data_IF_861207656406
#
_entry.id   IF_861207656406
#
_cell.length_a   1.000
_cell.length_b   1.000
_cell.length_c   1.000
_cell.angle_alpha   90.00
_cell.angle_beta   90.00
_cell.angle_gamma   90.00
#
_symmetry.space_group_name_H-M   'P 1'
#
loop_
_entity.id
_entity.type
_entity.pdbx_description
1 polymer ?
#
# COMPACT_ATOMS: atom_id res chain seq x y z
N UNK A 1 7.78 16.55 -6.64
CA UNK A 1 7.54 14.75 -6.68
C UNK A 1 8.48 13.91 -6.15
N UNK A 2 10.53 15.11 -6.78
CA UNK A 2 11.40 14.06 -6.35
C UNK A 2 11.82 13.65 -4.76
N UNK A 3 10.76 14.72 -3.72
CA UNK A 3 11.15 14.69 -2.25
C UNK A 3 10.30 13.21 -1.93
N UNK A 4 9.46 12.39 -2.38
CA UNK A 4 8.52 11.82 -1.89
C UNK A 4 9.36 10.03 -1.94
N UNK A 5 8.92 8.94 -1.26
CA UNK A 5 9.61 7.70 -1.30
C UNK A 5 10.18 7.02 -2.30
N UNK A 6 9.33 7.00 -3.02
CA UNK A 6 9.89 7.33 -4.57
C UNK A 6 10.89 8.19 -5.29
N UNK A 7 11.48 8.46 -4.88
CA UNK A 7 12.54 9.13 -5.55
C UNK A 7 14.13 8.81 -4.68
N UNK A 8 14.07 7.99 -3.48
CA UNK A 8 14.95 7.94 -2.97
C UNK A 8 15.13 6.17 -3.58
N UNK A 9 14.16 5.90 -3.67
CA UNK A 9 14.29 4.38 -3.86
C UNK A 9 14.32 4.46 -5.24
N UNK A 10 14.54 5.47 -5.95
CA UNK A 10 14.86 5.83 -7.18
C UNK A 10 16.42 5.89 -7.71
N UNK A 11 16.96 6.09 -6.18
CA UNK A 11 18.70 6.36 -6.51
C UNK A 11 19.21 5.04 -5.74
N UNK A 12 18.46 4.55 -5.33
CA UNK A 12 18.76 3.17 -4.62
C UNK A 12 19.00 2.23 -5.74
N UNK A 13 17.93 2.38 -6.63
CA UNK A 13 18.19 1.54 -7.46
C UNK A 13 19.18 1.20 -8.50
N UNK A 14 19.33 2.98 -8.67
CA UNK A 14 20.48 3.00 -9.76
C UNK A 14 21.55 2.34 -8.85
N UNK A 15 21.94 2.75 -7.83
CA UNK A 15 23.13 1.94 -7.09
C UNK A 15 23.51 0.34 -7.11
N UNK A 16 22.40 -0.03 -7.27
CA UNK A 16 22.00 -1.18 -6.87
C UNK A 16 22.43 -2.07 -8.48
N UNK A 17 21.44 -0.78 -9.81
CA UNK A 17 21.43 -1.34 -10.85
C UNK A 17 23.44 -1.15 -11.61
N UNK A 18 23.99 -0.31 -11.19
CA UNK A 18 25.33 -0.49 -11.44
C UNK A 18 25.90 -1.26 -11.15
N UNK A 19 26.14 -1.68 -9.34
CA UNK A 19 26.76 -2.71 -8.81
C UNK A 19 26.48 -4.21 -9.98
N UNK A 20 25.17 -4.65 -10.50
CA UNK A 20 24.87 -5.57 -11.00
C UNK A 20 25.82 -5.55 -12.18
N UNK A 21 25.30 -4.08 -13.35
CA UNK A 21 26.40 -4.25 -13.91
C UNK A 21 27.69 -4.39 -14.34
N UNK A 22 28.38 -4.23 -13.36
CA UNK A 22 29.62 -4.09 -13.44
C UNK A 22 29.72 -5.38 -12.55
N UNK A 23 29.06 -6.16 -12.13
CA UNK A 23 29.48 -7.59 -11.51
C UNK A 23 30.67 -8.42 -11.68
N UNK A 24 30.48 -8.56 -12.90
CA UNK A 24 31.47 -9.77 -13.61
C UNK A 24 32.45 -9.12 -13.41
N UNK A 25 32.96 -7.38 -13.98
CA UNK A 25 34.34 -7.04 -13.78
C UNK A 25 34.89 -6.75 -12.17
N UNK A 26 33.73 -6.53 -11.31
CA UNK A 26 34.09 -6.53 -9.59
C UNK A 26 34.93 -7.58 -9.42
N UNK A 27 34.00 -9.14 -9.87
CA UNK A 27 34.59 -10.02 -9.58
C UNK A 27 36.05 -10.64 -10.10
N UNK A 28 36.29 -10.10 -11.54
CA UNK A 28 37.82 -10.16 -11.75
C UNK A 28 39.17 -9.49 -11.58
N UNK A 29 38.47 -7.79 -11.60
CA UNK A 29 39.43 -7.04 -11.17
C UNK A 29 38.84 -5.82 -10.93
N UNK A 30 38.74 -5.18 -9.59
CA UNK A 30 37.68 -4.73 -9.08
C UNK A 30 38.13 -3.37 -8.88
N UNK A 31 39.77 -2.85 -9.37
CA UNK A 31 39.97 -1.41 -9.51
C UNK A 31 40.31 -1.06 -10.88
N UNK A 32 39.99 -1.53 -11.91
CA UNK A 32 40.32 -1.33 -13.40
C UNK A 32 38.64 -1.12 -14.39
N UNK A 33 37.71 -1.45 -13.49
CA UNK A 33 36.36 -0.71 -14.48
C UNK A 33 36.08 0.81 -14.15
N UNK A 34 35.83 1.04 -15.70
CA UNK A 34 35.33 2.62 -15.97
C UNK A 34 34.69 2.51 -16.80
N UNK A 35 33.47 3.16 -16.53
CA UNK A 35 31.95 3.40 -17.29
C UNK A 35 32.10 4.84 -17.90
N UNK A 36 32.55 5.64 -19.08
CA UNK A 36 32.34 6.73 -19.59
C UNK A 36 33.29 7.94 -18.19
N UNK A 37 34.51 7.21 -18.47
CA UNK A 37 35.38 7.69 -17.74
C UNK A 37 35.69 7.95 -16.17
N UNK A 38 34.29 7.44 -15.53
CA UNK A 38 34.20 7.22 -14.27
C UNK A 38 34.57 5.94 -13.55
N UNK A 39 35.19 5.75 -12.02
CA UNK A 39 35.18 4.40 -11.59
C UNK A 39 33.99 4.46 -11.01
N UNK A 40 33.55 2.77 -10.72
CA UNK A 40 32.45 2.11 -10.38
C UNK A 40 32.45 3.13 -8.39
N UNK A 41 33.46 3.15 -8.00
CA UNK A 41 33.39 3.77 -6.85
C UNK A 41 32.71 4.99 -6.42
N UNK A 42 33.63 5.88 -7.62
CA UNK A 42 33.42 6.93 -7.45
C UNK A 42 31.59 7.38 -7.67
N UNK A 43 31.04 6.84 -8.83
CA UNK A 43 29.71 6.39 -8.80
C UNK A 43 29.09 6.16 -7.53
N UNK A 44 29.28 4.90 -6.71
CA UNK A 44 28.57 4.64 -5.96
C UNK A 44 28.84 5.47 -4.38
N UNK A 45 30.09 6.49 -4.70
CA UNK A 45 30.19 7.36 -3.64
C UNK A 45 29.34 8.39 -3.59
N UNK A 46 29.44 8.73 -4.66
CA UNK A 46 28.74 10.00 -5.53
C UNK A 46 27.16 10.12 -4.73
N UNK A 47 26.40 8.72 -5.55
CA UNK A 47 25.48 8.33 -5.39
C UNK A 47 24.69 8.16 -3.83
N UNK A 48 25.66 7.82 -2.73
CA UNK A 48 25.48 7.52 -1.35
C UNK A 48 25.02 9.03 -0.71
N UNK A 49 26.47 9.94 -1.14
CA UNK A 49 26.07 10.83 -0.45
C UNK A 49 24.94 11.57 -0.93
N UNK A 50 24.27 11.69 -2.13
CA UNK A 50 23.36 12.39 -2.53
C UNK A 50 22.09 11.72 -1.79
N UNK A 51 22.11 10.56 -1.35
CA UNK A 51 21.38 9.71 -0.98
C UNK A 51 21.10 10.09 0.44
N UNK A 52 22.49 10.26 1.31
CA UNK A 52 22.49 10.93 2.58
C UNK A 52 21.85 12.25 2.54
N UNK A 53 22.65 13.05 1.45
CA UNK A 53 21.78 14.74 2.06
C UNK A 53 20.79 14.56 1.44
N UNK A 54 19.72 13.91 0.91
CA UNK A 54 18.66 13.66 0.59
C UNK A 54 17.51 13.90 1.71
N UNK A 55 17.89 12.45 2.76
CA UNK A 55 17.70 12.17 3.79
C UNK A 55 17.33 12.96 5.41
N UNK A 56 18.76 13.54 4.80
CA UNK A 56 19.00 14.65 5.87
C UNK A 56 18.00 16.03 5.83
N UNK A 57 18.00 16.21 4.61
CA UNK A 57 17.15 17.47 4.26
C UNK A 57 15.90 17.11 4.49
N UNK A 58 15.45 15.71 4.10
CA UNK A 58 14.32 14.97 4.60
C UNK A 58 13.87 15.40 6.14
N UNK A 59 14.70 14.59 6.75
CA UNK A 59 14.46 15.04 8.34
C UNK A 59 14.24 16.35 8.38
N UNK A 60 15.14 17.08 8.14
CA UNK A 60 15.08 18.69 8.49
C UNK A 60 14.15 19.21 8.03
N UNK A 61 13.35 19.20 7.08
CA UNK A 61 12.10 19.51 6.61
C UNK A 61 10.74 19.04 7.39
N UNK A 62 10.99 17.89 8.07
CA UNK A 62 10.01 17.26 9.16
C UNK A 62 10.49 17.54 10.39
N UNK A 63 11.08 18.76 10.54
CA UNK A 63 12.06 18.93 12.32
C UNK A 63 12.01 17.97 13.06
N UNK A 64 12.96 17.45 12.45
CA UNK A 64 13.63 15.77 13.23
C UNK A 64 12.27 15.05 13.60
N UNK A 65 10.83 15.62 13.43
CA UNK A 65 10.18 14.27 13.77
C UNK A 65 9.86 13.51 12.43
N UNK A 66 9.76 12.01 13.47
CA UNK A 66 9.03 10.92 12.10
C UNK A 66 7.07 11.37 12.31
N UNK A 67 7.08 11.38 11.13
CA UNK A 67 5.66 11.43 11.48
C UNK A 67 4.60 10.06 12.12
N UNK A 68 4.14 11.08 12.91
CA UNK A 68 2.92 10.14 13.77
C UNK A 68 1.52 9.71 12.98
N UNK A 69 1.02 8.30 13.09
CA UNK A 69 0.10 8.40 12.74
C UNK A 69 -0.71 7.55 13.62
N UNK A 70 -1.72 6.80 13.74
CA UNK A 70 -2.84 6.15 14.90
C UNK A 70 -3.02 4.50 15.04
N UNK A 71 -3.62 4.27 15.22
CA UNK A 71 -3.85 2.66 15.14
C UNK A 71 -5.18 2.48 14.33
N UNK A 72 -5.39 3.98 14.07
CA UNK A 72 -7.18 3.63 12.61
C UNK A 72 -5.97 3.17 11.97
N UNK A 73 -5.14 4.31 11.44
CA UNK A 73 -4.23 4.16 10.37
C UNK A 73 -3.75 3.29 9.64
N UNK A 74 -2.83 1.87 10.92
CA UNK A 74 -2.03 1.41 10.63
C UNK A 74 -2.40 0.36 11.65
N UNK A 75 -3.59 -0.77 11.98
CA UNK A 75 -4.08 -1.26 12.83
C UNK A 75 -2.75 -2.46 12.98
N UNK A 76 -2.16 -3.25 12.25
CA UNK A 76 -1.37 -3.94 12.29
C UNK A 76 0.07 -3.34 12.79
N UNK A 77 0.40 -2.03 13.04
CA UNK A 77 1.64 -1.55 13.32
C UNK A 77 1.42 -1.48 15.21
N UNK A 78 0.50 -1.60 15.75
CA UNK A 78 0.68 -0.87 16.99
C UNK A 78 -0.03 -2.40 18.20
N UNK A 79 -0.28 -3.24 17.22
CA UNK A 79 -0.20 -4.79 17.96
C UNK A 79 0.71 -4.91 18.63
N UNK A 80 0.77 -6.02 20.05
CA UNK A 80 2.08 -5.77 21.01
C UNK A 80 2.27 -6.86 20.43
N UNK A 81 2.07 -8.17 20.03
CA UNK A 81 2.88 -8.65 19.56
C UNK A 81 3.49 -8.87 18.28
N UNK A 82 5.01 -8.92 18.30
CA UNK A 82 6.34 -9.46 17.27
C UNK A 82 5.70 -9.55 16.15
N UNK A 83 5.01 -11.27 16.35
CA UNK A 83 5.10 -12.40 15.58
C UNK A 83 3.51 -12.09 14.77
N UNK A 84 2.15 -11.22 15.58
CA UNK A 84 1.83 -11.00 14.64
C UNK A 84 1.60 -9.96 13.89
N UNK A 85 2.38 -8.93 14.52
CA UNK A 85 3.03 -7.93 13.32
C UNK A 85 3.66 -8.34 12.02
N UNK A 86 4.61 -9.21 11.88
CA UNK A 86 5.88 -9.98 11.16
C UNK A 86 4.42 -10.67 10.31
N UNK A 87 4.18 -11.39 10.74
CA UNK A 87 2.94 -12.42 9.90
C UNK A 87 2.31 -11.72 9.17
N UNK A 88 1.50 -10.70 9.86
CA UNK A 88 0.54 -9.24 9.42
C UNK A 88 1.13 -8.94 8.03
N UNK A 89 2.53 -8.24 8.22
CA UNK A 89 3.01 -7.70 6.99
C UNK A 89 3.64 -8.61 6.06
N UNK A 90 4.06 -9.82 6.43
CA UNK A 90 3.88 -10.68 5.54
C UNK A 90 3.56 -10.60 4.33
N UNK A 91 2.08 -10.90 5.42
CA UNK A 91 0.76 -11.24 4.15
C UNK A 91 0.27 -10.06 3.13
N UNK A 92 0.69 -8.82 3.81
CA UNK A 92 0.41 -7.68 3.34
C UNK A 92 1.52 -7.58 2.11
N UNK A 93 2.49 -7.73 1.85
CA UNK A 93 3.42 -7.58 0.99
C UNK A 93 3.33 -8.50 -0.14
N UNK A 94 2.71 -10.15 0.57
CA UNK A 94 2.34 -10.87 -0.48
C UNK A 94 0.88 -10.49 -1.23
N UNK A 95 -0.15 -9.85 -0.91
CA UNK A 95 -1.05 -9.28 -0.95
C UNK A 95 -1.20 -7.78 -2.19
N UNK A 96 -0.12 -7.26 -1.52
CA UNK A 96 0.11 -6.26 -2.40
C UNK A 96 0.64 -6.78 -3.55
N UNK A 97 1.37 -7.61 -3.49
CA UNK A 97 2.02 -8.25 -5.19
C UNK A 97 1.08 -9.09 -5.81
N UNK A 98 0.18 -9.87 -4.90
CA UNK A 98 -1.05 -10.24 -5.72
C UNK A 98 -1.86 -9.12 -6.60
N UNK A 99 -2.10 -7.65 -5.84
CA UNK A 99 -2.89 -6.78 -6.40
C UNK A 99 -2.24 -6.05 -7.87
N UNK A 100 -1.09 -6.48 -8.16
CA UNK A 100 0.08 -6.40 -9.04
C UNK A 100 -0.19 -7.49 -10.48
N UNK A 101 -0.71 -8.55 -9.96
CA UNK A 101 -0.98 -9.77 -10.76
C UNK A 101 -2.72 -9.80 -11.05
N UNK A 102 -3.10 -9.77 -10.19
CA UNK A 102 -4.65 -9.73 -10.23
C UNK A 102 -5.30 -8.51 -9.35
N UNK A 103 -5.82 -7.30 -9.87
CA UNK A 103 -6.36 -6.46 -9.29
C UNK A 103 -7.70 -6.28 -9.00
N UNK A 104 -8.29 -7.46 -8.66
CA UNK A 104 -9.63 -7.36 -8.39
C UNK A 104 -10.12 -6.87 -7.04
N UNK A 105 -9.42 -7.13 -6.07
CA UNK A 105 -10.19 -6.02 -4.79
C UNK A 105 -9.28 -5.02 -4.76
N UNK A 106 -10.02 -4.05 -5.39
CA UNK A 106 -9.64 -2.61 -5.23
C UNK A 106 -10.06 -2.16 -4.23
N UNK A 107 -9.77 -1.08 -3.28
CA UNK A 107 -10.67 -0.14 -2.37
C UNK A 107 -9.88 1.10 -2.69
N UNK A 108 -10.69 2.74 -2.38
CA UNK A 108 -9.64 3.69 -2.65
C UNK A 108 -8.99 3.92 -0.74
N UNK A 109 -9.88 3.24 0.09
CA UNK A 109 -9.15 3.46 1.22
C UNK A 109 -9.19 2.07 2.21
N UNK A 110 -7.83 1.41 2.75
CA UNK A 110 -7.18 0.01 3.82
C UNK A 110 -7.21 0.48 4.77
N UNK A 111 -7.66 1.85 5.59
CA UNK A 111 -7.72 1.76 6.74
C UNK A 111 -8.92 1.07 7.89
N UNK A 112 -8.63 1.69 9.21
CA UNK A 112 -10.30 1.05 9.93
C UNK A 112 -10.12 -0.48 9.78
N UNK A 113 -8.62 -1.20 9.37
CA UNK A 113 -9.30 -3.17 10.30
C UNK A 113 -9.71 -3.37 8.50
N UNK A 114 -9.48 -2.97 7.49
CA UNK A 114 -9.37 -3.55 5.96
C UNK A 114 -9.00 -4.70 6.39
N UNK A 115 -7.82 -5.28 6.83
CA UNK A 115 -7.30 -6.52 6.30
C UNK A 115 -7.10 -6.77 8.11
N UNK A 116 -8.07 -8.10 8.20
CA UNK A 116 -7.77 -8.54 9.61
C UNK A 116 -6.03 -8.98 10.00
N UNK A 117 -6.33 -8.75 10.96
CA UNK A 117 -5.07 -9.12 11.53
C UNK A 117 -4.91 -10.88 11.62
N UNK A 118 -3.65 -11.17 11.25
CA UNK A 118 -2.92 -12.53 11.16
C UNK A 118 -2.71 -13.38 12.40
N UNK A 119 -3.49 -13.93 13.18
CA UNK A 119 -3.11 -13.67 15.39
C UNK A 119 -2.75 -15.55 14.90
N UNK A 120 -2.86 -16.09 14.19
CA UNK A 120 -2.45 -17.81 14.30
C UNK A 120 -1.83 -18.34 13.21
N UNK A 121 -0.67 -18.88 13.47
CA UNK A 121 -0.21 -19.54 12.23
C UNK A 121 -0.55 -20.73 11.23
N UNK A 122 -1.99 -21.21 12.02
CA UNK A 122 -2.97 -21.92 10.92
C UNK A 122 -3.91 -20.70 9.97
N UNK A 123 -3.55 -19.96 10.06
CA UNK A 123 -4.44 -18.51 9.29
C UNK A 123 -4.21 -18.76 8.11
N UNK A 124 -5.32 -19.51 7.16
CA UNK A 124 -5.15 -19.77 5.33
C UNK A 124 -4.27 -19.40 4.85
N UNK A 125 -4.41 -17.85 5.23
CA UNK A 125 -3.63 -16.12 4.28
C UNK A 125 -2.16 -16.74 4.45
N UNK A 126 -1.36 -17.19 5.81
CA UNK A 126 -0.04 -17.84 5.55
C UNK A 126 0.08 -18.78 4.31
N UNK A 127 -0.88 -19.27 3.66
CA UNK A 127 -0.08 -20.32 2.37
C UNK A 127 0.33 -19.63 1.11
N UNK A 128 -1.07 -18.38 1.31
CA UNK A 128 -1.04 -17.33 0.10
C UNK A 128 0.79 -16.57 0.44
N UNK A 129 1.14 -15.92 1.78
CA UNK A 129 2.32 -15.50 2.07
C UNK A 129 3.62 -16.55 2.04
N UNK A 130 3.24 -17.79 1.81
CA UNK A 130 4.19 -18.83 2.11
C UNK A 130 4.71 -19.06 0.44
N UNK A 131 3.90 -19.00 0.09
CA UNK A 131 3.70 -19.31 -1.85
C UNK A 131 4.37 -18.02 -2.32
N UNK A 132 4.20 -17.02 -2.17
CA UNK A 132 4.56 -15.63 -2.60
C UNK A 132 6.44 -15.71 -2.12
N UNK A 133 6.55 -15.71 -0.68
CA UNK A 133 7.66 -16.26 -0.50
C UNK A 133 8.74 -17.12 -1.21
N UNK A 134 8.07 -18.28 -1.16
CA UNK A 134 8.78 -19.58 -2.03
C UNK A 134 8.86 -18.70 -3.66
N UNK A 135 8.00 -18.40 -4.15
CA UNK A 135 8.53 -17.50 -5.30
C UNK A 135 9.46 -16.73 -5.67
N UNK A 136 9.55 -15.48 -4.44
CA UNK A 136 10.30 -14.31 -4.37
C UNK A 136 11.87 -14.92 -4.30
N UNK A 137 12.01 -15.84 -3.18
CA UNK A 137 13.17 -16.81 -3.12
C UNK A 137 13.53 -17.42 -4.21
N UNK A 138 13.21 -18.09 -5.00
CA UNK A 138 13.21 -19.00 -6.58
C UNK A 138 13.67 -18.00 -7.28
N UNK A 139 12.96 -16.71 -7.53
CA UNK A 139 13.26 -15.67 -8.62
C UNK A 139 14.60 -15.16 -8.16
N UNK A 140 14.51 -14.76 -7.01
CA UNK A 140 16.11 -14.25 -6.19
C UNK A 140 17.09 -15.21 -6.46
N UNK A 141 17.39 -16.35 -6.25
CA UNK A 141 18.01 -17.57 -6.69
C UNK A 141 18.18 -17.52 -7.80
N UNK A 142 17.68 -17.45 -8.88
CA UNK A 142 17.57 -17.20 -10.31
C UNK A 142 18.63 -15.57 -10.61
N UNK A 143 17.92 -15.19 -10.15
CA UNK A 143 18.93 -13.75 -10.22
C UNK A 143 20.18 -13.78 -9.80
N UNK A 144 20.35 -14.28 -8.71
CA UNK A 144 22.17 -14.12 -8.01
C UNK A 144 22.94 -15.74 -8.70
N UNK A 145 22.20 -16.73 -9.67
CA UNK A 145 22.93 -17.44 -10.32
C UNK A 145 23.59 -17.01 -11.57
N UNK A 146 22.70 -16.23 -12.03
CA UNK A 146 22.55 -15.47 -13.42
C UNK A 146 23.52 -13.98 -13.43
N UNK A 147 23.86 -13.78 -12.05
CA UNK A 147 24.78 -11.99 -12.14
C UNK A 147 26.01 -12.08 -12.65
N UNK A 148 26.80 -13.42 -13.31
CA UNK A 148 28.07 -13.11 -13.92
C UNK A 148 27.76 -13.12 -15.35
N UNK A 149 26.92 -14.11 -16.25
CA UNK A 149 26.51 -14.29 -17.11
C UNK A 149 25.37 -12.90 -17.52
N UNK A 150 24.73 -12.38 -16.95
CA UNK A 150 23.82 -11.48 -17.29
C UNK A 150 22.47 -11.47 -18.55
N UNK A 151 22.45 -13.36 -18.54
CA UNK A 151 21.55 -13.67 -19.48
C UNK A 151 20.23 -13.01 -19.47
N UNK A 152 19.52 -13.10 -18.17
CA UNK A 152 18.09 -12.47 -17.72
C UNK A 152 18.40 -11.37 -16.81
N UNK A 153 18.66 -10.19 -17.98
CA UNK A 153 19.21 -8.81 -17.38
C UNK A 153 17.50 -8.46 -17.01
N UNK A 154 16.49 -8.48 -17.76
CA UNK A 154 14.91 -8.13 -17.47
C UNK A 154 14.10 -8.67 -16.49
N UNK A 155 14.77 -9.89 -15.72
CA UNK A 155 14.43 -10.52 -14.66
C UNK A 155 14.85 -10.14 -13.62
N UNK A 156 16.50 -9.71 -13.76
CA UNK A 156 16.75 -9.21 -12.46
C UNK A 156 16.39 -7.87 -12.33
N UNK A 157 16.42 -6.71 -13.43
CA UNK A 157 15.72 -5.56 -13.26
C UNK A 157 14.41 -5.26 -12.96
N UNK A 158 12.92 -6.25 -13.44
CA UNK A 158 12.29 -6.44 -13.18
C UNK A 158 12.04 -6.83 -11.57
N UNK A 159 12.76 -7.67 -11.37
CA UNK A 159 13.01 -8.38 -9.10
C UNK A 159 13.23 -6.96 -8.85
N UNK A 160 14.42 -6.00 -9.08
CA UNK A 160 14.82 -4.98 -8.43
C UNK A 160 13.56 -3.65 -8.36
N UNK A 161 13.08 -3.55 -9.33
CA UNK A 161 11.94 -2.24 -9.63
C UNK A 161 10.91 -2.77 -9.00
N UNK A 162 10.28 -4.32 -8.50
CA UNK A 162 9.28 -4.73 -7.85
C UNK A 162 9.36 -4.61 -6.50
N UNK A 163 11.01 -4.68 -6.16
CA UNK A 163 11.25 -5.35 -4.45
C UNK A 163 12.12 -3.64 -3.92
N UNK A 164 13.04 -2.94 -4.67
CA UNK A 164 13.20 -1.72 -3.91
C UNK A 164 12.71 -0.98 -3.64
N UNK A 165 11.33 -0.13 -4.28
CA UNK A 165 10.42 0.55 -4.19
C UNK A 165 9.73 0.62 -3.47
N UNK A 166 9.50 -0.55 -3.08
CA UNK A 166 8.42 -1.39 -2.24
C UNK A 166 8.74 -1.32 -0.83
N UNK A 167 9.90 -1.47 -0.77
CA UNK A 167 10.50 -1.87 0.86
C UNK A 167 10.33 -1.06 1.85
N UNK A 168 10.34 0.53 1.91
CA UNK A 168 9.84 1.26 2.70
C UNK A 168 8.70 1.35 2.90
N UNK A 169 7.65 1.00 1.73
CA UNK A 169 6.15 0.73 2.08
C UNK A 169 5.44 -0.58 2.65
N UNK A 170 6.57 -1.31 2.54
CA UNK A 170 6.46 -2.78 3.28
C UNK A 170 6.20 -3.20 4.72
N UNK A 171 5.49 -1.59 5.48
CA UNK A 171 6.18 -1.92 7.15
C UNK A 171 6.76 -2.97 8.11
N UNK A 172 7.83 -3.88 6.96
CA UNK A 172 8.74 -4.59 7.17
C UNK A 172 9.99 -3.73 8.04
N UNK A 173 10.78 -3.08 7.11
CA UNK A 173 11.61 -2.01 7.36
C UNK A 173 10.92 -1.13 8.51
N UNK A 174 9.99 -0.24 8.09
CA UNK A 174 9.77 1.02 8.90
C UNK A 174 8.19 1.02 8.73
N UNK A 175 7.56 1.34 9.70
CA UNK A 175 6.25 1.26 9.55
C UNK A 175 5.70 2.65 9.27
N UNK A 176 4.76 2.85 8.37
CA UNK A 176 3.95 3.80 7.70
C UNK A 176 2.05 3.29 7.89
N UNK A 177 1.75 5.10 7.73
CA UNK A 177 0.73 4.83 8.42
C UNK A 177 -0.44 4.86 7.57
N UNK A 178 -0.10 3.47 6.66
CA UNK A 178 -1.14 2.88 5.65
C UNK A 178 -0.91 1.29 5.75
N UNK A 179 -2.35 0.59 5.43
CA UNK A 179 -2.23 -0.77 5.92
C UNK A 179 -1.80 -1.35 4.48
N UNK A 180 -2.54 -1.17 3.18
CA UNK A 180 -2.16 -0.75 1.98
C UNK A 180 -1.53 -0.37 1.06
N UNK A 181 -0.74 -0.02 0.17
CA UNK A 181 0.59 0.71 -0.57
C UNK A 181 0.19 0.98 -1.87
N UNK A 182 -1.61 0.87 -2.39
CA UNK A 182 -1.34 0.92 -3.78
C UNK A 182 -0.66 2.13 -4.44
N UNK A 183 -1.12 3.58 -3.68
CA UNK A 183 -0.15 4.26 -4.42
C UNK A 183 1.46 4.56 -4.51
N UNK A 184 1.73 3.85 -4.11
CA UNK A 184 3.27 2.96 -3.75
C UNK A 184 3.62 2.36 -5.11
N UNK A 185 2.64 1.51 -5.55
CA UNK A 185 2.65 0.14 -6.52
C UNK A 185 3.16 0.76 -7.94
N UNK A 186 3.63 2.19 -8.17
CA UNK A 186 3.23 2.62 -9.59
C UNK A 186 4.90 2.12 -9.82
N UNK A 187 6.04 1.97 -9.35
CA UNK A 187 7.46 1.66 -9.86
C UNK A 187 7.38 0.20 -9.57
N UNK A 188 6.63 -0.28 -8.79
CA UNK A 188 6.38 -1.63 -8.47
C UNK A 188 6.12 -2.90 -9.63
N UNK A 189 4.55 -1.89 -10.20
CA UNK A 189 4.26 -2.17 -11.05
C UNK A 189 4.90 -2.81 -12.48
N UNK A 190 5.72 -1.53 -12.88
CA UNK A 190 6.88 -1.68 -13.67
C UNK A 190 7.37 -2.87 -13.25
N UNK A 191 8.04 -3.18 -12.63
CA UNK A 191 9.08 -4.47 -12.01
C UNK A 191 8.04 -5.95 -12.45
N UNK A 192 6.75 -5.87 -11.57
CA UNK A 192 5.69 -7.42 -11.80
C UNK A 192 5.47 -7.19 -13.97
N UNK A 193 5.16 -5.67 -14.54
CA UNK A 193 5.00 -6.25 -15.95
C UNK A 193 6.52 -6.62 -16.76
N UNK A 194 7.40 -6.30 -16.09
CA UNK A 194 8.40 -7.05 -17.03
C UNK A 194 8.28 -8.03 -16.35
N UNK A 195 8.60 -8.60 -15.27
CA UNK A 195 8.36 -10.04 -15.03
C UNK A 195 7.42 -11.01 -15.81
N UNK A 196 6.27 -10.42 -15.83
CA UNK A 196 5.45 -11.20 -16.57
C UNK A 196 5.49 -11.21 -18.11
N UNK A 197 5.79 -9.94 -18.23
CA UNK A 197 5.90 -10.42 -20.05
C UNK A 197 7.58 -10.91 -20.06
N UNK A 198 8.17 -10.93 -19.31
CA UNK A 198 9.87 -12.04 -19.96
C UNK A 198 9.20 -13.50 -19.31
N UNK A 199 8.34 -13.58 -18.06
CA UNK A 199 7.87 -15.08 -18.37
C UNK A 199 6.81 -16.00 -19.58
N UNK A 200 6.41 -14.51 -19.72
CA UNK A 200 5.14 -15.03 -21.13
C UNK A 200 6.46 -15.24 -21.81
N UNK A 201 7.15 -14.29 -22.53
CA UNK A 201 8.23 -14.45 -23.60
C UNK A 201 8.94 -15.89 -23.15
N UNK A 202 9.19 -16.58 -22.25
CA UNK A 202 9.89 -17.72 -22.12
C UNK A 202 8.80 -18.96 -22.15
N UNK A 203 7.70 -18.56 -22.06
CA UNK A 203 6.57 -19.47 -21.81
C UNK A 203 6.08 -19.80 -23.66
N UNK A 204 6.17 -18.62 -24.69
CA UNK A 204 5.64 -18.37 -25.58
C UNK A 204 6.40 -19.37 -26.59
N UNK A 205 8.03 -19.37 -25.94
CA UNK A 205 8.72 -19.59 -27.17
C UNK A 205 8.60 -21.67 -27.45
N UNK A 206 7.62 -22.17 -26.03
CA UNK A 206 7.62 -23.43 -25.46
C UNK A 206 6.18 -23.81 -25.57
N UNK A 207 5.29 -22.22 -25.82
CA UNK A 207 3.83 -22.64 -25.87
C UNK A 207 3.30 -23.39 -27.51
N UNK A 208 2.22 -24.02 -27.78
CA UNK A 208 1.32 -23.38 -28.90
C UNK A 208 0.27 -22.94 -28.85
N UNK A 209 -0.48 -22.69 -29.50
CA UNK A 209 -1.68 -21.71 -30.22
C UNK A 209 -2.68 -21.30 -28.69
N UNK A 210 -2.83 -22.28 -27.75
CA UNK A 210 -3.99 -22.62 -26.84
C UNK A 210 -2.85 -21.57 -25.65
N UNK A 211 -1.72 -21.09 -25.29
CA UNK A 211 -1.18 -20.29 -24.77
C UNK A 211 -1.44 -19.20 -25.30
N UNK A 212 -1.11 -18.54 -26.54
CA UNK A 212 -1.51 -17.11 -27.03
C UNK A 212 -3.22 -17.11 -26.89
N UNK A 213 -3.96 -17.92 -27.25
CA UNK A 213 -5.62 -17.80 -27.26
C UNK A 213 -5.61 -17.64 -25.42
N UNK A 214 -5.08 -18.39 -24.61
CA UNK A 214 -5.22 -17.89 -23.41
C UNK A 214 -4.53 -16.99 -22.83
N UNK A 215 -3.74 -16.40 -22.85
CA UNK A 215 -2.98 -14.86 -23.04
C UNK A 215 -3.96 -13.84 -23.58
N UNK A 216 -4.29 -14.04 -24.50
CA UNK A 216 -5.62 -13.24 -25.05
C UNK A 216 -6.73 -12.83 -24.68
N UNK A 217 -6.90 -14.03 -24.49
CA UNK A 217 -8.80 -13.82 -23.18
C UNK A 217 -8.09 -13.50 -22.05
N UNK A 218 -6.80 -13.37 -21.24
CA UNK A 218 -6.81 -12.99 -20.07
C UNK A 218 -6.43 -11.06 -20.47
N UNK A 219 -5.79 -10.61 -21.21
CA UNK A 219 -5.56 -9.51 -21.67
C UNK A 219 -7.22 -8.98 -21.69
N UNK A 220 -7.78 -9.59 -22.65
CA UNK A 220 -9.39 -9.07 -22.94
C UNK A 220 -10.13 -8.92 -21.82
N UNK A 221 -10.47 -10.08 -20.82
CA UNK A 221 -10.50 -10.20 -19.45
C UNK A 221 -9.89 -8.94 -17.88
N UNK A 222 -8.75 -8.78 -18.71
CA UNK A 222 -8.07 -7.73 -17.88
C UNK A 222 -8.85 -5.89 -18.29
N UNK A 223 -8.85 -5.59 -19.51
CA UNK A 223 -9.32 -4.76 -20.11
C UNK A 223 -10.64 -4.30 -20.06
N UNK A 224 -11.61 -5.37 -20.14
CA UNK A 224 -13.37 -5.18 -19.87
C UNK A 224 -12.83 -4.88 -18.30
N UNK A 225 -12.49 -5.85 -17.25
CA UNK A 225 -12.40 -4.99 -16.26
C UNK A 225 -12.27 -3.80 -15.73
N UNK A 226 -10.85 -3.54 -16.26
CA UNK A 226 -10.19 -1.94 -16.29
C UNK A 226 -11.75 -1.00 -16.80
N UNK A 227 -12.42 -1.30 -17.76
CA UNK A 227 -13.32 -0.57 -18.06
C UNK A 227 -14.78 -0.50 -17.73
N UNK A 228 -15.05 -1.79 -16.69
CA UNK A 228 -16.05 -1.59 -15.85
C UNK A 228 -15.67 -0.86 -14.57
N UNK A 229 -14.39 -0.90 -13.53
CA UNK A 229 -13.75 -0.20 -12.99
C UNK A 229 -13.93 1.15 -12.93
N UNK A 230 -13.73 1.74 -13.91
CA UNK A 230 -13.70 3.22 -14.18
C UNK A 230 -15.14 3.85 -14.19
N UNK A 231 -16.07 2.87 -14.32
CA UNK A 231 -17.47 3.40 -13.40
C UNK A 231 -17.75 3.86 -12.30
N UNK A 232 -16.93 3.18 -11.57
CA UNK A 232 -16.97 3.00 -10.25
C UNK A 232 -16.92 4.56 -9.56
N UNK A 233 -15.63 5.10 -10.40
CA UNK A 233 -14.75 6.47 -10.38
C UNK A 233 -15.50 7.47 -10.83
N UNK A 234 -16.97 7.52 -11.68
CA UNK A 234 -17.71 8.57 -12.16
C UNK A 234 -18.55 9.20 -10.51
N UNK A 235 -19.06 8.72 -9.83
CA UNK A 235 -19.52 9.63 -8.90
C UNK A 235 -19.00 9.29 -7.37
N UNK A 236 -18.99 10.17 -6.40
CA UNK A 236 -18.90 9.79 -4.84
C UNK A 236 -19.83 8.55 -4.65
N UNK A 237 -20.94 8.63 -5.21
CA UNK A 237 -21.96 7.71 -4.77
C UNK A 237 -21.05 6.46 -5.25
N UNK A 238 -21.32 6.11 -6.32
CA UNK A 238 -20.54 4.64 -7.46
C UNK A 238 -19.03 4.20 -6.45
N UNK A 239 -18.70 5.52 -6.38
CA UNK A 239 -16.95 4.92 -5.74
C UNK A 239 -17.11 4.14 -4.32
N UNK A 240 -18.00 4.89 -3.35
CA UNK A 240 -18.36 5.14 -2.31
C UNK A 240 -19.17 3.30 -1.79
N UNK A 241 -19.84 3.04 -3.17
CA UNK A 241 -20.65 1.64 -2.97
C UNK A 241 -19.93 0.77 -3.15
N UNK A 242 -19.00 1.14 -3.85
CA UNK A 242 -17.73 0.11 -4.60
C UNK A 242 -17.52 -0.41 -3.45
N UNK A 243 -16.53 0.50 -3.12
CA UNK A 243 -15.39 0.14 -1.82
C UNK A 243 -15.70 0.07 -0.43
N UNK A 244 -17.71 -0.11 -0.52
CA UNK A 244 -18.03 -0.76 0.61
C UNK A 244 -18.59 -2.56 0.24
N UNK A 245 -18.96 -2.19 -1.10
CA UNK A 245 -19.20 -4.01 -1.83
C UNK A 245 -17.82 -5.02 -1.60
N UNK A 246 -16.55 -3.86 -1.46
CA UNK A 246 -15.47 -4.67 -1.16
C UNK A 246 -15.16 -5.06 0.55
N UNK A 247 -15.19 -3.89 1.32
CA UNK A 247 -14.94 -3.59 2.64
C UNK A 247 -16.02 -3.22 3.64
N UNK A 248 -17.15 -4.25 3.43
CA UNK A 248 -18.36 -3.99 4.60
C UNK A 248 -17.74 -4.01 5.74
N UNK A 249 -17.03 -4.12 6.68
CA UNK A 249 -16.65 -4.31 7.62
C UNK A 249 -15.71 -3.28 7.99
N UNK A 250 -15.47 -2.03 7.07
CA UNK A 250 -14.76 -0.74 7.18
C UNK A 250 -15.45 0.59 7.78
N UNK A 251 -14.93 0.60 9.07
CA UNK A 251 -15.70 1.74 9.93
C UNK A 251 -15.72 3.19 9.10
N UNK A 252 -14.75 3.20 8.25
CA UNK A 252 -14.43 4.31 7.43
C UNK A 252 -15.25 4.38 6.62
N UNK A 253 -15.35 3.83 5.74
CA UNK A 253 -15.94 3.65 4.38
C UNK A 253 -17.65 3.64 4.57
N UNK A 254 -18.11 3.30 6.17
CA UNK A 254 -19.40 3.45 6.32
C UNK A 254 -19.80 5.13 7.00
N UNK A 255 -18.78 5.49 7.63
CA UNK A 255 -18.72 7.16 8.17
C UNK A 255 -18.83 7.86 6.92
N UNK A 256 -18.01 7.82 6.06
CA UNK A 256 -18.11 8.46 4.43
C UNK A 256 -19.45 8.41 3.93
N UNK A 257 -19.20 7.27 3.77
CA UNK A 257 -20.74 7.12 3.05
C UNK A 257 -22.17 7.43 3.74
N UNK A 258 -21.63 7.53 5.02
CA UNK A 258 -23.08 8.14 6.04
C UNK A 258 -22.90 10.29 5.63
N UNK A 259 -21.70 10.37 5.51
CA UNK A 259 -21.51 11.83 5.27
C UNK A 259 -22.02 12.08 3.97
N UNK A 260 -21.96 11.07 2.83
CA UNK A 260 -22.51 11.49 1.35
C UNK A 260 -23.82 11.47 1.40
N UNK A 261 -25.07 10.10 2.28
CA UNK A 261 -25.75 10.15 2.69
C UNK A 261 -26.64 11.38 3.14
N UNK A 262 -26.02 12.19 4.36
CA UNK A 262 -26.31 13.12 4.63
C UNK A 262 -26.43 14.73 3.57
N UNK A 263 -25.17 14.59 3.28
CA UNK A 263 -24.97 15.93 2.12
C UNK A 263 -26.05 15.49 0.50
N UNK A 264 -26.76 14.60 0.34
CA UNK A 264 -28.16 14.43 0.06
C UNK A 264 -29.23 14.51 0.60
N UNK A 265 -29.39 15.04 1.93
CA UNK A 265 -30.72 14.70 2.58
C UNK A 265 -31.27 13.42 3.28
N UNK A 266 -30.66 12.13 2.71
CA UNK A 266 -30.72 10.88 3.28
C UNK A 266 -30.72 10.45 5.05
N UNK A 267 -31.60 11.36 5.71
CA UNK A 267 -30.56 11.16 7.30
C UNK A 267 -31.14 9.86 7.99
N UNK A 268 -32.04 9.27 7.55
CA UNK A 268 -32.16 7.85 7.83
C UNK A 268 -31.11 6.94 7.51
N UNK A 269 -30.80 6.81 7.05
CA UNK A 269 -29.80 6.09 5.95
C UNK A 269 -28.63 6.44 6.64
N UNK A 270 -28.39 7.58 6.46
CA UNK A 270 -26.71 8.50 7.07
C UNK A 270 -26.59 8.05 8.45
N UNK A 271 -27.52 7.73 9.69
CA UNK A 271 -27.38 7.64 10.73
C UNK A 271 -27.39 5.65 11.00
N UNK A 272 -27.99 4.97 9.83
CA UNK A 272 -27.64 3.68 9.68
C UNK A 272 -26.37 3.29 9.61
N UNK A 273 -25.76 3.90 8.74
CA UNK A 273 -24.13 3.75 8.24
C UNK A 273 -23.67 4.20 9.36
N UNK A 274 -23.61 5.69 10.40
CA UNK A 274 -22.99 6.30 11.32
C UNK A 274 -23.26 4.92 12.48
N UNK A 275 -24.12 4.63 12.46
CA UNK A 275 -24.04 3.69 13.23
C UNK A 275 -22.78 2.31 13.23
N UNK A 276 -23.19 1.87 12.12
CA UNK A 276 -22.48 0.76 11.60
C UNK A 276 -21.11 1.15 11.90
N UNK A 277 -20.59 2.04 11.23
CA UNK A 277 -19.14 2.66 11.87
C UNK A 277 -19.01 2.70 13.25
N UNK A 278 -19.64 3.34 14.17
CA UNK A 278 -19.50 3.12 15.51
C UNK A 278 -19.51 1.81 15.88
N UNK A 279 -20.30 0.75 15.52
CA UNK A 279 -20.65 -0.54 15.82
C UNK A 279 -18.68 -1.45 15.59
N UNK A 280 -18.50 -0.90 14.32
CA UNK A 280 -17.16 -1.56 13.66
C UNK A 280 -15.80 -0.84 14.27
N UNK A 281 -15.98 0.44 14.75
CA UNK A 281 -14.95 1.52 15.41
C UNK A 281 -15.48 2.37 16.85
N UNK A 282 -15.84 1.65 17.97
CA UNK A 282 -16.27 2.45 19.07
C UNK A 282 -15.44 3.68 19.13
N UNK A 283 -14.56 4.07 19.30
CA UNK A 283 -14.02 5.01 19.90
C UNK A 283 -13.65 6.48 18.18
N UNK A 284 -14.47 6.45 17.33
CA UNK A 284 -14.62 7.13 15.95
C UNK A 284 -15.15 8.30 16.19
N UNK A 285 -14.10 9.96 16.58
CA UNK A 285 -14.74 10.42 17.64
C UNK A 285 -15.51 11.21 16.17
N UNK A 286 -15.40 11.72 15.13
CA UNK A 286 -15.71 12.05 13.95
C UNK A 286 -17.01 11.68 13.90
N UNK A 287 -17.33 10.19 13.79
CA UNK A 287 -19.02 9.55 13.16
C UNK A 287 -19.69 9.66 14.51
N UNK A 288 -19.60 10.10 15.56
CA UNK A 288 -19.96 10.40 17.17
C UNK A 288 -20.92 11.72 16.67
N UNK A 289 -19.25 12.68 16.60
CA UNK A 289 -19.80 14.31 16.28
C UNK A 289 -20.99 14.50 15.20
N UNK A 290 -20.78 13.30 14.02
CA UNK A 290 -21.69 14.02 12.89
C UNK A 290 -23.35 12.97 13.30
N UNK A 291 -23.00 12.04 13.81
CA UNK A 291 -24.16 11.48 14.66
C UNK A 291 -25.03 12.20 15.14
N UNK A 292 -24.87 12.84 16.12
CA UNK A 292 -24.93 13.69 17.30
C UNK A 292 -25.73 14.77 16.23
N UNK A 293 -25.21 15.59 15.53
CA UNK A 293 -25.92 16.39 15.01
C UNK A 293 -27.19 15.65 14.09
N UNK A 294 -27.17 14.94 13.61
CA UNK A 294 -28.32 14.34 13.27
C UNK A 294 -29.79 13.54 14.03
N UNK A 295 -29.62 13.55 15.26
CA UNK A 295 -30.17 12.75 16.39
C UNK A 295 -30.62 14.04 16.76
N UNK A 296 -32.22 13.98 16.63
CA UNK A 296 -33.19 15.25 17.04
C UNK A 296 -33.54 15.50 19.11
N UNK A 297 -33.45 14.09 19.75
CA UNK A 297 -33.20 13.84 21.28
C UNK A 297 -32.00 14.92 21.04
N UNK A 298 -32.13 16.14 22.41
CA UNK A 298 -31.04 16.74 22.98
C UNK A 298 -30.09 16.09 23.71
N UNK A 299 -30.68 14.81 24.64
CA UNK A 299 -29.71 14.19 25.11
C UNK A 299 -28.93 13.13 24.99
N UNK A 300 -29.54 12.93 23.76
CA UNK A 300 -29.02 11.85 22.64
C UNK A 300 -27.59 12.42 22.27
N UNK A 301 -27.90 13.71 21.77
CA UNK A 301 -27.07 14.56 20.56
C UNK A 301 -25.92 14.72 21.46
N UNK A 302 -26.44 15.70 23.11
CA UNK A 302 -25.27 15.31 24.28
C UNK A 302 -24.37 14.41 24.27
N UNK A 303 -24.84 13.32 24.30
CA UNK A 303 -24.09 11.86 24.56
C UNK A 303 -23.08 11.87 23.43
N UNK A 304 -23.35 11.79 22.29
CA UNK A 304 -22.39 11.76 21.49
C UNK A 304 -21.31 12.67 21.21
N UNK A 305 -21.64 14.02 21.24
CA UNK A 305 -20.58 14.85 21.36
C UNK A 305 -19.66 15.01 22.38
N UNK A 306 -20.01 14.26 23.62
CA UNK A 306 -19.14 13.84 24.67
C UNK A 306 -18.92 12.81 24.43
N UNK A 307 -19.49 11.46 23.65
CA UNK A 307 -18.24 10.91 23.48
C UNK A 307 -17.04 11.20 22.52
N UNK A 308 -17.04 12.03 21.20
CA UNK A 308 -16.21 12.49 21.01
C UNK A 308 -15.12 12.99 21.26
N UNK A 309 -15.30 13.88 22.32
CA UNK A 309 -14.45 14.73 22.68
C UNK A 309 -13.86 13.43 23.82
N UNK A 310 -14.43 12.29 24.38
CA UNK A 310 -13.73 11.31 25.52
C UNK A 310 -12.73 11.09 24.05
N UNK A 311 -13.15 10.80 23.05
CA UNK A 311 -11.94 10.15 22.08
C UNK A 311 -11.47 10.81 21.49
N UNK A 312 -11.64 12.13 21.46
CA UNK A 312 -10.45 13.22 20.85
C UNK A 312 -11.28 14.59 21.68
N UNK A 313 -9.86 14.86 22.54
CA UNK A 313 -10.10 15.71 23.49
C UNK A 313 -10.52 17.21 22.78
N UNK A 314 -9.37 17.20 21.49
CA UNK A 314 -9.30 18.67 20.44
C UNK A 314 -10.05 18.41 19.79
N UNK A 315 -11.67 18.04 19.62
CA UNK A 315 -11.93 17.63 18.52
C UNK A 315 -13.34 19.11 18.67
N UNK A 316 -12.42 19.93 17.74
CA UNK A 316 -12.92 21.26 17.35
C UNK A 316 -14.81 21.13 17.11
N UNK A 317 -14.96 20.02 16.09
CA UNK A 317 -16.94 20.33 15.99
C UNK A 317 -17.59 19.94 17.45
N UNK A 318 -17.35 19.25 17.67
CA UNK A 318 -17.72 18.40 18.86
C UNK A 318 -17.53 19.86 20.33
N UNK A 319 -17.05 20.40 20.16
CA UNK A 319 -16.74 21.14 21.36
C UNK A 319 -17.86 22.46 20.95
N UNK A 320 -17.86 22.89 19.23
CA UNK A 320 -18.90 23.70 18.63
C UNK A 320 -20.20 23.24 19.13
N UNK A 321 -20.48 22.17 18.31
CA UNK A 321 -21.58 21.37 18.74
C UNK A 321 -22.07 21.74 20.05
N UNK A 322 -21.64 21.26 20.98
CA UNK A 322 -22.21 20.83 22.53
C UNK A 322 -22.38 22.30 22.71
N UNK A 323 -21.37 23.36 22.62
CA UNK A 323 -21.48 24.88 22.97
C UNK A 323 -22.99 25.25 22.35
N UNK A 324 -23.26 24.78 21.31
CA UNK A 324 -24.35 25.18 20.84
C UNK A 324 -25.90 24.33 21.56
N UNK A 325 -25.44 23.24 21.83
CA UNK A 325 -26.40 22.68 22.24
C UNK A 325 -26.85 22.92 23.53
N UNK A 326 -25.91 23.44 24.33
CA UNK A 326 -26.48 23.86 25.66
C UNK A 326 -26.63 25.79 25.87
N UNK A 327 -26.91 26.34 24.22
CA UNK A 327 -27.33 27.55 24.31
C UNK A 327 -28.72 27.72 24.34
#
# INVERSE_FOLDING_TARGET
>A
MLAKETGLTALLFNLVFDIYRSWSSLTRSPSKFRWRHEGLWSRLSKGLIVLIMLAIARLALLQGSLPAFSPQDNPPAFHPSFIVRLMTFCYLAAFNWWLLLCPWTLSHDWQMGSIPLITSGWDPRNLITGAALVALMALSYRCLMDLELQRHTPLVVGLMLLVIPYLPASNLLVTVGFVVAERVLYIPSVGSVLLTVYGVQILCHRGGRWLAIGLAVLVAAGAARTFDRNRDWRTRETLLRADLAVLPHNAKLHYNFANFLKDIEQQENAIKHYKEALKLWPSYASAHNNLGTLVLASGRAEHHFLQALKYNKDHVNAHYNLAKLYR
#
